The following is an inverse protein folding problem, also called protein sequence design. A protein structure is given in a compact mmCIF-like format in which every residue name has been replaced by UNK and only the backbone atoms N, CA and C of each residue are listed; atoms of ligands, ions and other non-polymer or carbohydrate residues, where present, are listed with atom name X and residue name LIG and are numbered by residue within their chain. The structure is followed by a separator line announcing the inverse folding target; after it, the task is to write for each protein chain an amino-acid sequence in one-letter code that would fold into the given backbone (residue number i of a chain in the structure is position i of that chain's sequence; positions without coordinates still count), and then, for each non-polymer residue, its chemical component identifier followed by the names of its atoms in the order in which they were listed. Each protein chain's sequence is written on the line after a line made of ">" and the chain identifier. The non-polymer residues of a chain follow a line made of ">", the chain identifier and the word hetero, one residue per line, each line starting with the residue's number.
data_IF_946511259229
#
_entry.id   IF_946511259229
#
_cell.length_a   1.000
_cell.length_b   1.000
_cell.length_c   1.000
_cell.angle_alpha   90.00
_cell.angle_beta   90.00
_cell.angle_gamma   90.00
#
_symmetry.space_group_name_H-M   'P 1'
#
loop_
_entity.id
_entity.type
_entity.pdbx_description
1 polymer ?
#
# COMPACT_ATOMS: atom_id res chain seq x y z
N UNK A 1 -47.53 11.54 -27.63
CA UNK A 1 -47.59 10.44 -28.39
C UNK A 1 -46.01 10.55 -29.03
N UNK A 2 -45.36 10.10 -29.40
CA UNK A 2 -45.24 8.51 -30.13
C UNK A 2 -44.40 8.75 -31.40
N UNK A 3 -43.32 8.35 -31.83
CA UNK A 3 -42.63 6.71 -32.04
C UNK A 3 -41.18 7.49 -32.17
N UNK A 4 -40.34 6.19 -31.68
CA UNK A 4 -39.77 5.09 -31.91
C UNK A 4 -39.63 4.83 -32.97
N UNK A 5 -38.23 4.69 -33.10
CA UNK A 5 -37.66 3.48 -34.32
C UNK A 5 -36.18 3.44 -33.86
N UNK A 6 -36.03 1.61 -33.21
CA UNK A 6 -34.36 1.02 -33.57
C UNK A 6 -32.96 1.41 -33.41
N UNK A 7 -32.08 0.96 -32.89
CA UNK A 7 -31.43 -0.25 -32.84
C UNK A 7 -29.80 -0.01 -34.20
N UNK A 8 -29.29 0.04 -33.36
CA UNK A 8 -27.98 -1.15 -34.19
C UNK A 8 -26.66 -1.10 -33.03
N UNK A 9 -26.43 -2.59 -32.60
CA UNK A 9 -25.72 -3.53 -31.75
C UNK A 9 -24.58 -3.61 -32.58
N UNK A 10 -23.17 -2.99 -32.48
CA UNK A 10 -22.07 -3.08 -32.69
C UNK A 10 -21.08 -4.29 -32.17
N UNK A 11 -21.48 -5.59 -32.59
CA UNK A 11 -20.52 -6.59 -32.31
C UNK A 11 -19.06 -6.39 -32.84
N UNK A 12 -17.59 -6.20 -31.61
CA UNK A 12 -16.58 -6.69 -32.37
C UNK A 12 -15.70 -7.95 -32.22
N UNK A 13 -15.52 -8.66 -33.67
CA UNK A 13 -15.74 -9.79 -33.38
C UNK A 13 -14.01 -10.37 -33.09
N UNK A 14 -13.81 -11.47 -32.36
CA UNK A 14 -12.36 -11.58 -32.63
C UNK A 14 -12.17 -13.16 -33.43
N UNK A 15 -11.33 -13.41 -33.98
CA UNK A 15 -10.82 -14.67 -35.23
C UNK A 15 -10.04 -15.43 -34.12
N UNK A 16 -10.72 -16.90 -34.44
CA UNK A 16 -10.06 -18.02 -34.39
C UNK A 16 -8.47 -18.41 -34.46
N UNK A 17 -8.16 -19.29 -33.48
CA UNK A 17 -7.16 -19.97 -34.10
C UNK A 17 -7.33 -21.61 -33.01
N UNK A 18 -7.17 -22.14 -34.60
CA UNK A 18 -7.34 -23.77 -34.34
C UNK A 18 -6.62 -24.28 -33.60
N UNK A 19 -6.51 -25.38 -32.89
CA UNK A 19 -5.91 -26.56 -32.48
C UNK A 19 -6.73 -27.71 -31.99
N UNK A 20 -6.46 -28.55 -33.22
CA UNK A 20 -7.08 -30.15 -33.47
C UNK A 20 -6.81 -31.11 -32.58
N UNK A 21 -7.79 -32.30 -32.14
CA UNK A 21 -7.93 -33.40 -31.97
C UNK A 21 -6.65 -34.10 -31.23
N UNK A 22 -7.48 -34.78 -30.26
CA UNK A 22 -7.66 -36.27 -30.24
C UNK A 22 -7.98 -37.22 -29.36
N UNK A 23 -8.65 -38.08 -29.20
CA UNK A 23 -10.09 -38.37 -28.57
C UNK A 23 -9.87 -39.02 -27.30
N UNK A 24 -11.35 -39.22 -26.20
CA UNK A 24 -11.35 -40.10 -25.64
C UNK A 24 -11.17 -41.10 -24.38
N UNK A 25 -11.71 -40.47 -23.49
CA UNK A 25 -11.92 -41.57 -22.22
C UNK A 25 -12.87 -41.34 -21.32
N UNK A 26 -13.66 -42.41 -21.21
CA UNK A 26 -14.95 -42.37 -20.21
C UNK A 26 -14.61 -42.54 -18.71
N UNK A 27 -15.63 -41.06 -18.36
CA UNK A 27 -16.27 -41.77 -16.81
C UNK A 27 -15.48 -41.74 -15.76
N UNK A 28 -16.37 -40.79 -14.78
CA UNK A 28 -16.13 -41.17 -13.35
C UNK A 28 -16.85 -39.58 -12.63
N UNK A 29 -17.91 -40.07 -11.80
CA UNK A 29 -18.61 -38.49 -11.37
C UNK A 29 -17.24 -38.73 -10.04
N UNK A 30 -16.85 -38.14 -9.11
CA UNK A 30 -16.70 -37.23 -8.36
C UNK A 30 -15.75 -36.15 -8.15
N UNK A 31 -16.52 -34.90 -8.62
CA UNK A 31 -15.62 -33.65 -8.68
C UNK A 31 -16.07 -32.46 -8.34
N UNK A 32 -16.63 -32.44 -7.06
CA UNK A 32 -16.66 -30.95 -6.30
C UNK A 32 -15.80 -30.64 -5.11
N UNK A 33 -15.07 -31.76 -4.52
CA UNK A 33 -13.94 -31.31 -3.62
C UNK A 33 -12.91 -30.76 -4.02
N UNK A 34 -11.68 -31.43 -5.05
CA UNK A 34 -10.85 -30.59 -5.87
C UNK A 34 -10.47 -29.47 -6.37
N UNK A 35 -12.04 -28.81 -6.68
CA UNK A 35 -11.75 -27.52 -7.98
C UNK A 35 -11.81 -26.33 -6.84
N UNK A 36 -11.50 -26.60 -5.13
CA UNK A 36 -11.64 -25.73 -4.43
C UNK A 36 -10.42 -25.62 -4.11
N UNK A 37 -9.72 -26.26 -4.41
CA UNK A 37 -7.96 -26.18 -4.05
C UNK A 37 -7.47 -25.68 -4.98
N UNK A 38 -7.37 -25.79 -6.13
CA UNK A 38 -6.79 -24.85 -7.29
C UNK A 38 -7.20 -23.64 -7.67
N UNK A 39 -8.77 -23.22 -7.41
CA UNK A 39 -9.33 -21.98 -6.96
C UNK A 39 -8.42 -20.92 -5.51
N UNK A 40 -8.01 -21.71 -4.68
CA UNK A 40 -7.50 -21.29 -3.14
C UNK A 40 -6.24 -21.20 -3.68
N UNK A 41 -5.20 -21.81 -4.31
CA UNK A 41 -3.72 -21.00 -4.61
C UNK A 41 -3.89 -20.22 -5.94
N UNK A 42 -4.38 -19.89 -6.66
CA UNK A 42 -5.15 -18.83 -7.65
C UNK A 42 -5.44 -17.55 -7.29
N UNK A 43 -6.40 -17.89 -5.93
CA UNK A 43 -6.45 -16.53 -5.19
C UNK A 43 -5.75 -16.49 -4.44
N UNK A 44 -4.54 -16.69 -3.96
CA UNK A 44 -3.31 -16.16 -3.52
C UNK A 44 -2.99 -14.99 -3.90
N UNK A 45 -2.71 -15.67 -5.25
CA UNK A 45 -1.67 -15.03 -6.60
C UNK A 45 -2.86 -14.05 -7.17
N UNK A 46 -4.47 -13.96 -7.07
CA UNK A 46 -5.14 -13.39 -7.21
C UNK A 46 -5.33 -11.64 -6.20
N UNK A 47 -5.27 -12.34 -5.03
CA UNK A 47 -5.03 -11.60 -3.96
C UNK A 47 -4.25 -10.57 -4.24
N UNK A 48 -3.00 -10.53 -4.19
CA UNK A 48 -1.87 -9.71 -4.42
C UNK A 48 -2.46 -8.78 -5.38
N UNK A 49 -3.31 -9.45 -6.36
CA UNK A 49 -3.70 -8.13 -7.43
C UNK A 49 -5.04 -7.66 -7.60
N UNK A 50 -5.78 -8.05 -6.33
CA UNK A 50 -7.14 -7.36 -6.45
C UNK A 50 -7.64 -6.84 -4.95
N UNK A 51 -6.79 -6.39 -4.07
CA UNK A 51 -6.81 -5.76 -2.58
C UNK A 51 -6.97 -4.21 -3.41
N UNK A 52 -6.51 -3.46 -4.24
CA UNK A 52 -6.42 -2.54 -4.51
C UNK A 52 -7.58 -1.34 -5.67
N UNK A 53 -8.40 -1.65 -5.46
CA UNK A 53 -9.21 -1.28 -5.82
C UNK A 53 -11.11 -0.93 -5.25
N UNK A 54 -10.32 -0.72 -3.69
CA UNK A 54 -11.63 -0.72 -2.48
C UNK A 54 -11.17 0.80 -1.52
N UNK A 55 -11.72 1.75 -1.50
CA UNK A 55 -11.83 2.90 -0.38
C UNK A 55 -11.39 2.10 0.62
N UNK A 56 -10.45 2.31 1.37
CA UNK A 56 -9.90 2.30 2.98
C UNK A 56 -11.01 3.48 3.46
N UNK A 57 -11.71 3.26 4.30
CA UNK A 57 -11.72 4.29 5.57
C UNK A 57 -10.60 5.10 5.87
N UNK A 58 -10.50 6.23 6.09
CA UNK A 58 -10.15 7.34 6.27
C UNK A 58 -10.70 7.47 7.44
N UNK A 59 -10.21 7.27 8.62
CA UNK A 59 -11.00 7.26 10.16
C UNK A 59 -10.11 5.91 10.72
N UNK A 60 -8.76 5.30 11.28
CA UNK A 60 -8.29 4.70 11.69
C UNK A 60 -7.19 5.79 12.74
N UNK A 61 -8.00 6.05 14.17
CA UNK A 61 -7.28 6.79 14.76
C UNK A 61 -5.93 5.95 15.33
N UNK A 62 -4.71 5.94 15.11
CA UNK A 62 -3.81 5.72 15.30
C UNK A 62 -3.81 5.19 16.85
N UNK A 63 -4.12 4.03 17.41
CA UNK A 63 -4.22 3.30 18.69
C UNK A 63 -2.35 3.36 18.97
N UNK A 64 -2.17 4.44 19.87
CA UNK A 64 -0.91 4.93 20.00
C UNK A 64 -0.71 3.72 21.55
N UNK A 65 0.35 2.66 21.28
CA UNK A 65 0.54 1.81 22.07
C UNK A 65 1.07 3.18 23.08
N UNK A 66 1.35 3.46 24.33
CA UNK A 66 2.05 3.87 24.98
C UNK A 66 3.65 3.63 25.15
N UNK A 67 4.39 4.15 24.45
CA UNK A 67 5.81 4.33 25.18
C UNK A 67 6.42 4.44 26.40
N UNK A 68 6.85 3.88 27.35
CA UNK A 68 7.16 4.15 28.53
C UNK A 68 7.65 5.56 28.75
N UNK A 69 7.84 6.51 29.33
CA UNK A 69 8.35 7.45 29.50
C UNK A 69 9.85 7.35 30.42
N UNK A 70 10.62 7.10 29.63
CA UNK A 70 11.75 6.82 30.29
C UNK A 70 12.29 8.15 30.23
N UNK A 71 12.59 8.62 31.46
CA UNK A 71 13.22 9.97 32.22
C UNK A 71 14.58 9.80 31.77
N UNK A 72 15.09 11.02 31.12
CA UNK A 72 17.14 11.42 31.00
C UNK A 72 17.63 10.46 32.33
N UNK A 73 18.11 9.83 31.34
CA UNK A 73 19.53 9.82 31.35
C UNK A 73 20.80 10.08 29.94
N UNK A 74 21.47 11.54 30.56
CA UNK A 74 22.14 12.16 29.58
C UNK A 74 23.17 10.90 29.06
N UNK A 75 22.96 10.57 27.71
CA UNK A 75 24.07 10.06 27.15
C UNK A 75 23.81 10.63 25.38
N UNK A 76 24.75 12.11 25.12
CA UNK A 76 24.81 12.59 24.06
C UNK A 76 25.55 11.40 23.41
N UNK A 77 25.03 10.33 23.23
CA UNK A 77 25.27 9.90 21.71
C UNK A 77 25.23 10.86 20.51
N UNK A 78 26.61 11.13 19.87
CA UNK A 78 26.27 11.71 18.65
C UNK A 78 25.77 10.73 17.31
N UNK A 79 24.82 10.52 17.26
CA UNK A 79 23.94 9.90 16.14
C UNK A 79 24.32 10.51 14.73
N UNK A 80 25.41 9.66 14.33
CA UNK A 80 25.37 9.76 12.94
C UNK A 80 24.23 10.45 12.14
N UNK A 81 24.39 11.32 11.08
CA UNK A 81 23.34 11.71 10.45
C UNK A 81 22.66 10.48 9.69
N UNK A 82 22.69 8.93 9.61
CA UNK A 82 22.86 7.80 8.81
C UNK A 82 22.07 6.82 10.34
N UNK A 83 22.70 7.14 11.39
CA UNK A 83 21.42 5.67 12.29
C UNK A 83 20.60 6.14 12.24
N UNK A 84 19.66 6.72 12.27
CA UNK A 84 18.17 6.07 12.18
C UNK A 84 17.43 6.28 11.04
N UNK A 85 18.28 6.05 9.77
CA UNK A 85 18.46 5.84 8.30
C UNK A 85 18.42 3.98 8.52
N UNK A 86 19.81 3.55 9.11
CA UNK A 86 20.18 2.38 9.32
C UNK A 86 19.39 1.75 10.75
N UNK A 87 18.65 2.39 11.76
CA UNK A 87 17.80 1.67 12.16
C UNK A 87 16.03 1.36 11.72
N UNK A 88 16.01 2.07 10.91
CA UNK A 88 14.70 2.48 9.64
C UNK A 88 15.01 1.10 8.72
N UNK A 89 15.95 0.50 7.85
CA UNK A 89 16.20 -0.51 7.28
C UNK A 89 16.56 -1.80 8.00
N UNK A 90 17.00 -1.46 9.61
CA UNK A 90 16.58 -3.00 10.26
C UNK A 90 15.50 -3.18 10.41
N UNK A 91 14.64 -2.27 10.85
CA UNK A 91 13.06 -2.52 11.31
C UNK A 91 12.78 -2.70 10.45
N UNK A 92 12.80 -2.66 8.65
CA UNK A 92 12.39 -3.37 7.76
C UNK A 92 12.72 -4.87 7.50
N UNK A 93 13.82 -5.06 8.06
CA UNK A 93 14.49 -6.56 7.86
C UNK A 93 13.34 -7.15 8.59
N UNK A 94 13.15 -7.15 9.73
CA UNK A 94 12.79 -7.55 10.96
C UNK A 94 10.92 -7.59 10.43
N UNK A 95 10.55 -6.83 9.91
CA UNK A 95 8.98 -6.78 9.61
C UNK A 95 9.09 -7.83 8.43
N UNK A 96 10.07 -7.74 6.87
CA UNK A 96 10.07 -8.68 6.22
C UNK A 96 10.35 -10.30 6.81
N UNK A 97 11.33 -10.28 7.79
CA UNK A 97 11.19 -11.54 8.53
C UNK A 97 9.45 -11.98 9.08
N UNK A 98 8.79 -11.17 9.41
CA UNK A 98 7.95 -11.62 9.96
C UNK A 98 7.10 -12.18 9.15
N UNK A 99 6.59 -11.78 7.83
CA UNK A 99 5.98 -12.16 6.75
C UNK A 99 6.46 -13.63 6.50
N UNK A 100 7.74 -14.00 6.25
CA UNK A 100 8.18 -15.40 6.16
C UNK A 100 7.43 -16.57 7.16
N UNK A 101 7.59 -16.16 8.63
CA UNK A 101 7.24 -16.83 9.33
C UNK A 101 5.38 -17.12 9.13
N UNK A 102 4.96 -16.10 8.66
CA UNK A 102 3.09 -15.69 8.55
C UNK A 102 2.84 -16.66 6.94
N UNK A 103 4.16 -16.79 6.55
CA UNK A 103 3.46 -17.74 5.36
C UNK A 103 4.17 -19.07 5.56
N UNK A 104 4.41 -19.48 6.10
CA UNK A 104 5.08 -20.63 7.07
C UNK A 104 3.73 -20.87 7.84
N UNK A 105 3.09 -20.48 8.57
CA UNK A 105 1.93 -21.04 9.58
C UNK A 105 1.10 -20.61 8.75
N UNK A 106 0.48 -19.93 8.00
CA UNK A 106 -0.40 -20.17 6.33
C UNK A 106 -0.67 -21.85 6.30
N UNK A 107 0.57 -22.00 5.71
CA UNK A 107 0.80 -23.52 5.16
C UNK A 107 0.68 -24.52 5.80
N UNK A 108 0.80 -24.36 7.39
CA UNK A 108 0.72 -25.46 8.39
C UNK A 108 -0.55 -25.88 9.08
N UNK A 109 -1.40 -23.82 8.50
CA UNK A 109 -2.84 -24.09 8.61
C UNK A 109 -4.09 -24.82 7.80
N UNK A 110 -3.26 -24.74 6.41
CA UNK A 110 -3.82 -25.53 5.03
C UNK A 110 -3.78 -26.71 5.39
N UNK A 111 -2.31 -27.18 5.53
CA UNK A 111 -2.48 -28.19 5.69
C UNK A 111 -3.01 -29.07 6.97
N UNK A 112 -3.30 -28.09 8.53
CA UNK A 112 -4.24 -29.15 9.21
C UNK A 112 -5.90 -29.09 8.84
N UNK A 113 -6.11 -28.07 8.16
CA UNK A 113 -7.89 -27.73 7.41
C UNK A 113 -8.24 -28.87 6.48
N UNK A 114 -6.94 -29.55 5.44
CA UNK A 114 -7.03 -30.35 4.71
C UNK A 114 -7.20 -31.81 5.57
N UNK A 115 -6.10 -31.45 6.49
CA UNK A 115 -6.19 -33.26 7.15
C UNK A 115 -7.82 -32.76 8.24
N UNK A 116 -8.25 -31.74 8.64
CA UNK A 116 -9.42 -32.20 9.16
C UNK A 116 -10.89 -32.24 8.23
N UNK A 117 -10.57 -31.74 7.19
CA UNK A 117 -11.27 -32.33 6.05
C UNK A 117 -11.34 -33.52 5.30
N UNK A 118 -10.74 -34.38 5.56
CA UNK A 118 -10.25 -36.00 5.54
C UNK A 118 -10.91 -36.81 6.01
N UNK A 119 -10.47 -36.42 7.78
CA UNK A 119 -11.17 -36.76 9.08
C UNK A 119 -12.71 -36.88 9.14
N UNK A 120 -13.14 -35.43 8.76
CA UNK A 120 -14.34 -35.12 8.37
C UNK A 120 -15.68 -35.83 7.83
N UNK A 121 -14.68 -36.23 6.57
CA UNK A 121 -15.45 -37.46 5.30
C UNK A 121 -15.42 -38.14 6.13
N UNK A 122 -14.25 -38.63 6.46
CA UNK A 122 -13.98 -40.13 7.16
C UNK A 122 -15.37 -40.35 8.26
N UNK A 123 -15.62 -39.40 8.89
CA UNK A 123 -16.67 -39.34 10.08
C UNK A 123 -17.85 -39.28 9.53
N UNK A 124 -17.94 -39.05 8.91
CA UNK A 124 -19.38 -38.89 7.97
C UNK A 124 -19.81 -40.21 7.04
N UNK A 125 -18.94 -40.48 6.77
CA UNK A 125 -18.70 -41.65 5.70
C UNK A 125 -19.26 -43.00 6.61
N UNK A 126 -18.76 -43.09 7.45
CA UNK A 126 -18.53 -43.99 8.86
C UNK A 126 -20.48 -44.14 9.39
N UNK A 127 -21.09 -42.70 9.93
CA UNK A 127 -22.30 -41.92 10.53
C UNK A 127 -22.93 -42.75 9.57
N UNK A 128 -22.79 -42.65 8.61
CA UNK A 128 -23.93 -42.82 7.46
C UNK A 128 -23.92 -44.67 7.25
N UNK A 129 -22.99 -45.58 7.84
CA UNK A 129 -22.81 -46.71 7.96
C UNK A 129 -23.36 -47.09 8.91
N UNK A 130 -22.75 -46.31 9.98
CA UNK A 130 -23.94 -46.77 11.13
C UNK A 130 -25.53 -46.78 10.79
N UNK A 131 -25.94 -45.61 10.17
CA UNK A 131 -27.45 -45.21 10.09
C UNK A 131 -27.96 -46.24 9.13
N UNK A 132 -27.13 -46.39 8.22
CA UNK A 132 -27.84 -47.61 7.38
C UNK A 132 -27.73 -49.32 7.76
N UNK A 133 -26.70 -49.63 8.97
CA UNK A 133 -26.80 -50.53 9.56
C UNK A 133 -28.22 -50.75 10.39
N UNK A 134 -28.21 -49.72 11.10
CA UNK A 134 -29.49 -49.74 11.97
C UNK A 134 -30.77 -49.38 11.43
N UNK A 135 -30.72 -48.56 9.82
CA UNK A 135 -32.25 -48.92 9.17
C UNK A 135 -32.23 -50.46 8.48
N UNK A 136 -31.04 -51.38 8.24
CA UNK A 136 -30.95 -52.26 7.71
C UNK A 136 -31.20 -53.31 9.21
N UNK A 137 -31.01 -53.31 10.20
CA UNK A 137 -31.45 -53.82 11.26
C UNK A 137 -32.84 -53.48 11.72
N UNK A 138 -33.61 -52.58 11.42
CA UNK A 138 -34.78 -51.74 11.75
C UNK A 138 -35.61 -52.56 10.79
N UNK A 139 -35.34 -52.52 9.67
CA UNK A 139 -35.90 -53.65 8.18
C UNK A 139 -35.59 -54.62 8.45
N UNK A 140 -34.40 -55.25 8.78
CA UNK A 140 -34.66 -56.95 9.06
C UNK A 140 -35.45 -56.85 10.48
N UNK A 141 -35.77 -55.98 11.63
CA UNK A 141 -36.48 -56.42 12.81
C UNK A 141 -38.36 -56.47 11.96
N UNK A 142 -38.24 -55.41 11.22
CA UNK A 142 -39.72 -55.00 10.13
C UNK A 142 -40.08 -56.01 9.36
N UNK A 143 -38.97 -56.91 8.57
CA UNK A 143 -38.98 -58.05 8.02
C UNK A 143 -39.49 -59.36 8.58
N UNK A 144 -38.79 -59.16 9.89
CA UNK A 144 -39.60 -60.67 10.60
C UNK A 144 -40.58 -59.85 11.42
N UNK A 145 -41.10 -58.46 11.45
CA UNK A 145 -42.43 -58.44 11.26
C UNK A 145 -43.74 -58.37 10.40
N UNK A 146 -42.78 -58.19 8.74
CA UNK A 146 -43.69 -58.15 7.81
C UNK A 146 -43.84 -59.53 7.10
N UNK A 147 -42.71 -61.35 7.51
CA UNK A 147 -43.14 -61.96 7.63
C UNK A 147 -44.95 -62.75 8.40
N UNK A 148 -45.19 -61.43 8.77
CA UNK A 148 -46.08 -61.97 9.44
C UNK A 148 -47.77 -61.56 8.57
N UNK A 149 -47.32 -60.52 7.65
CA UNK A 149 -48.29 -60.07 6.81
C UNK A 149 -47.87 -60.05 5.38
N UNK A 150 -47.94 -61.33 4.71
CA UNK A 150 -47.64 -61.48 3.41
C UNK A 150 -48.16 -60.44 2.42
N UNK A 151 -47.82 -60.58 1.14
CA UNK A 151 -48.11 -60.25 -0.06
C UNK A 151 -48.72 -58.92 -0.39
N UNK A 152 -48.58 -58.30 -1.32
CA UNK A 152 -49.36 -57.91 -3.03
C UNK A 152 -48.68 -57.07 -3.20
N UNK A 153 -47.48 -57.23 -4.06
CA UNK A 153 -47.49 -56.77 -5.86
C UNK A 153 -47.24 -55.01 -6.31
N UNK A 154 -46.19 -54.28 -6.34
CA UNK A 154 -46.14 -54.43 -8.31
C UNK A 154 -46.76 -53.26 -8.74
N UNK A 155 -46.14 -51.96 -9.57
CA UNK A 155 -45.05 -51.98 -10.48
C UNK A 155 -45.44 -50.46 -10.72
N UNK A 156 -43.82 -49.78 -10.85
CA UNK A 156 -43.52 -49.03 -11.99
C UNK A 156 -44.25 -47.52 -12.23
N UNK A 157 -43.43 -46.24 -12.56
CA UNK A 157 -43.01 -45.66 -13.72
C UNK A 157 -41.99 -43.87 -13.19
N UNK A 158 -41.41 -44.20 -14.55
CA UNK A 158 -40.10 -43.42 -14.81
C UNK A 158 -40.45 -41.76 -15.04
N UNK A 159 -39.53 -40.84 -14.54
CA UNK A 159 -39.08 -39.40 -15.69
C UNK A 159 -39.37 -38.21 -15.47
N UNK A 160 -38.42 -37.36 -14.65
CA UNK A 160 -38.16 -36.00 -15.01
C UNK A 160 -39.11 -35.04 -14.38
N UNK A 161 -38.72 -33.99 -13.85
CA UNK A 161 -37.86 -32.66 -14.83
C UNK A 161 -37.04 -31.94 -13.42
N UNK A 162 -35.73 -31.66 -14.57
CA UNK A 162 -34.71 -30.47 -14.01
C UNK A 162 -34.94 -29.68 -14.19
N UNK A 163 -35.35 -28.26 -13.76
CA UNK A 163 -35.84 -26.85 -14.37
C UNK A 163 -34.08 -25.55 -14.19
N UNK A 164 -33.71 -25.09 -15.30
CA UNK A 164 -32.63 -24.76 -14.48
C UNK A 164 -32.78 -23.18 -14.26
N UNK A 165 -31.70 -22.83 -13.62
CA UNK A 165 -31.68 -21.11 -13.47
C UNK A 165 -29.70 -20.99 -14.01
N UNK A 166 -29.83 -20.29 -14.72
CA UNK A 166 -28.68 -19.39 -15.20
C UNK A 166 -28.42 -18.54 -14.36
N UNK A 167 -27.55 -18.40 -13.71
CA UNK A 167 -25.92 -17.25 -13.33
C UNK A 167 -24.94 -16.69 -13.94
N UNK A 168 -25.43 -15.87 -14.42
CA UNK A 168 -24.00 -14.66 -15.22
C UNK A 168 -23.12 -14.45 -14.54
N UNK A 169 -21.98 -15.37 -15.16
CA UNK A 169 -20.21 -14.97 -14.27
C UNK A 169 -19.99 -14.22 -14.88
N UNK A 170 -20.40 -12.78 -14.45
CA UNK A 170 -19.44 -11.17 -14.24
C UNK A 170 -19.45 -10.92 -12.78
N UNK A 171 -20.69 -10.92 -12.22
CA UNK A 171 -20.23 -10.25 -11.08
C UNK A 171 -20.29 -11.51 -9.82
N UNK A 172 -19.39 -12.50 -9.84
CA UNK A 172 -19.55 -13.24 -9.02
C UNK A 172 -17.50 -13.30 -8.15
N UNK A 173 -16.82 -12.16 -8.52
CA UNK A 173 -15.38 -11.79 -8.03
C UNK A 173 -15.88 -11.08 -6.64
N UNK A 174 -16.90 -10.15 -6.45
CA UNK A 174 -17.02 -9.62 -4.80
C UNK A 174 -17.81 -10.15 -4.12
N UNK A 175 -19.11 -11.17 -4.73
CA UNK A 175 -20.13 -11.98 -3.72
C UNK A 175 -19.23 -13.33 -2.92
N UNK A 176 -18.30 -13.94 -4.05
CA UNK A 176 -17.20 -15.35 -3.03
C UNK A 176 -16.57 -14.76 -1.80
N UNK A 177 -15.75 -13.59 -1.66
CA UNK A 177 -15.10 -13.06 -0.47
C UNK A 177 -15.98 -13.12 0.73
N UNK A 178 -16.82 -12.44 0.40
CA UNK A 178 -18.00 -12.67 1.69
C UNK A 178 -18.86 -13.34 1.70
N UNK A 179 -18.82 -14.23 0.78
CA UNK A 179 -19.68 -15.41 1.02
C UNK A 179 -18.19 -16.82 1.68
N UNK A 180 -16.75 -16.69 1.28
CA UNK A 180 -16.29 -17.55 2.12
C UNK A 180 -15.93 -17.25 3.39
N UNK A 181 -15.75 -15.78 3.91
CA UNK A 181 -15.76 -15.40 5.50
C UNK A 181 -17.12 -15.75 5.83
N UNK A 182 -18.58 -15.61 5.55
CA UNK A 182 -19.30 -15.58 6.16
C UNK A 182 -19.82 -17.28 5.66
N UNK A 183 -19.57 -18.10 4.95
CA UNK A 183 -19.71 -19.57 5.20
C UNK A 183 -18.57 -19.60 6.03
N UNK A 184 -17.25 -19.12 6.53
CA UNK A 184 -16.43 -19.78 7.52
C UNK A 184 -17.26 -19.40 8.83
N UNK A 185 -17.48 -17.97 9.04
CA UNK A 185 -18.26 -17.61 9.92
C UNK A 185 -19.64 -18.08 10.41
N UNK A 186 -20.60 -18.94 8.99
CA UNK A 186 -21.92 -19.24 9.21
C UNK A 186 -21.04 -21.02 9.56
N UNK A 187 -20.13 -21.51 9.42
CA UNK A 187 -20.08 -22.69 9.63
C UNK A 187 -19.24 -23.06 10.78
N UNK A 188 -18.49 -22.05 11.46
CA UNK A 188 -18.35 -21.25 12.73
C UNK A 188 -19.35 -21.29 13.39
N UNK A 189 -20.42 -20.75 13.02
CA UNK A 189 -21.76 -20.00 14.10
C UNK A 189 -22.61 -22.00 14.00
N UNK A 190 -22.77 -22.54 13.01
CA UNK A 190 -23.21 -23.58 13.03
C UNK A 190 -22.29 -25.16 13.63
N UNK A 191 -21.22 -24.70 13.60
CA UNK A 191 -20.52 -25.77 14.46
C UNK A 191 -20.07 -25.70 15.76
N UNK A 192 -20.55 -24.16 16.35
CA UNK A 192 -20.13 -23.49 17.46
C UNK A 192 -21.50 -23.89 18.43
N UNK A 193 -22.93 -24.43 18.07
CA UNK A 193 -23.79 -24.51 18.63
C UNK A 193 -23.44 -25.78 19.68
N UNK A 194 -23.10 -25.11 20.85
CA UNK A 194 -22.53 -26.21 22.23
C UNK A 194 -23.37 -27.25 22.19
N UNK A 195 -24.51 -27.32 22.49
CA UNK A 195 -25.80 -28.46 22.28
C UNK A 195 -25.51 -29.66 21.25
N UNK A 196 -25.36 -28.93 20.07
CA UNK A 196 -25.28 -29.63 18.89
C UNK A 196 -23.71 -30.98 19.12
N UNK A 197 -23.12 -30.14 19.39
CA UNK A 197 -21.45 -30.47 19.89
C UNK A 197 -21.48 -31.80 21.28
N UNK A 198 -22.39 -31.48 21.97
CA UNK A 198 -22.41 -32.62 23.01
C UNK A 198 -23.19 -33.82 22.70
N UNK A 199 -23.96 -33.86 21.73
CA UNK A 199 -24.78 -35.49 21.20
C UNK A 199 -23.24 -35.89 20.51
N UNK A 200 -22.68 -35.40 19.87
CA UNK A 200 -21.25 -36.21 19.15
C UNK A 200 -20.31 -36.99 19.88
N UNK A 201 -20.07 -38.12 19.08
CA UNK A 201 -19.46 -38.90 19.98
C UNK A 201 -18.00 -37.99 20.11
N UNK A 202 -16.97 -38.77 21.12
CA UNK A 202 -16.31 -37.64 21.40
C UNK A 202 -14.79 -37.38 20.36
N UNK A 203 -14.63 -38.42 19.67
CA UNK A 203 -13.95 -38.68 18.62
C UNK A 203 -14.03 -37.23 17.30
N UNK A 204 -15.65 -37.29 17.55
CA UNK A 204 -16.05 -36.70 16.39
C UNK A 204 -16.27 -34.74 16.86
N UNK A 205 -16.42 -34.62 18.24
CA UNK A 205 -16.12 -33.20 18.88
C UNK A 205 -14.88 -33.16 18.65
N UNK A 206 -13.50 -33.78 18.63
CA UNK A 206 -12.45 -33.47 18.72
C UNK A 206 -11.58 -33.03 17.29
N UNK A 207 -12.36 -33.31 16.12
CA UNK A 207 -12.38 -32.94 15.08
C UNK A 207 -12.76 -31.84 14.77
N UNK A 208 -14.00 -31.74 15.25
CA UNK A 208 -14.65 -30.25 15.03
C UNK A 208 -14.08 -29.29 15.96
N UNK A 209 -13.34 -29.40 16.91
CA UNK A 209 -13.02 -28.39 17.83
C UNK A 209 -11.80 -28.08 17.47
N UNK A 210 -10.65 -29.08 16.55
CA UNK A 210 -9.47 -29.07 15.54
C UNK A 210 -9.82 -28.20 14.58
N UNK A 211 -10.98 -28.27 13.93
CA UNK A 211 -11.78 -27.78 12.74
C UNK A 211 -11.30 -26.49 13.37
N UNK A 212 -12.48 -26.09 14.16
CA UNK A 212 -12.93 -24.58 14.44
C UNK A 212 -11.44 -23.09 14.99
N UNK A 213 -10.67 -24.53 15.66
CA UNK A 213 -9.39 -23.81 15.94
C UNK A 213 -8.55 -23.31 14.64
N UNK A 214 -8.37 -23.87 14.19
CA UNK A 214 -7.91 -24.12 12.45
C UNK A 214 -8.25 -22.81 12.00
N UNK A 215 -9.61 -22.67 11.76
CA UNK A 215 -10.43 -21.82 11.12
C UNK A 215 -9.83 -20.48 11.82
N UNK A 216 -10.13 -20.18 13.36
CA UNK A 216 -9.85 -19.28 14.28
C UNK A 216 -8.57 -18.98 14.32
N UNK A 217 -7.56 -19.62 13.92
CA UNK A 217 -6.21 -19.04 13.59
C UNK A 217 -5.99 -18.76 12.67
N UNK A 218 -6.43 -19.11 11.53
CA UNK A 218 -6.54 -18.56 10.05
C UNK A 218 -6.67 -17.24 10.05
N UNK A 219 -8.11 -16.55 10.56
CA UNK A 219 -8.96 -15.46 10.57
C UNK A 219 -7.70 -14.18 11.60
N UNK A 220 -7.45 -14.97 12.59
CA UNK A 220 -6.38 -14.13 13.43
C UNK A 220 -4.96 -13.97 12.28
N UNK A 221 -4.27 -15.06 11.32
CA UNK A 221 -3.48 -15.12 11.02
C UNK A 221 -3.65 -13.46 9.46
N UNK A 222 -4.88 -14.11 9.07
CA UNK A 222 -5.17 -12.60 8.14
C UNK A 222 -5.26 -11.10 8.75
N UNK A 223 -5.75 -11.23 9.77
CA UNK A 223 -6.00 -9.98 10.09
C UNK A 223 -4.54 -9.55 10.70
N UNK A 224 -3.38 -10.21 11.15
CA UNK A 224 -2.09 -9.96 11.32
C UNK A 224 -1.13 -9.54 10.10
N UNK A 225 -2.01 -10.18 8.64
CA UNK A 225 -1.25 -9.89 7.62
C UNK A 225 -1.67 -8.37 7.12
N UNK A 226 -3.05 -8.00 7.05
CA UNK A 226 -3.41 -6.88 7.00
C UNK A 226 -3.16 -5.70 7.38
N UNK A 227 -2.59 -5.93 8.92
CA UNK A 227 -1.74 -5.03 10.18
C UNK A 227 -0.47 -5.18 9.20
N UNK A 228 0.20 -6.00 8.63
CA UNK A 228 1.45 -5.90 8.67
C UNK A 228 1.63 -5.03 7.08
N UNK A 229 0.83 -5.67 6.60
CA UNK A 229 0.60 -4.68 5.49
C UNK A 229 0.45 -2.66 5.44
N UNK A 230 -0.48 -2.83 6.37
CA UNK A 230 -0.43 -1.41 6.87
C UNK A 230 0.72 -0.85 7.13
N UNK A 231 1.54 -1.57 8.28
CA UNK A 231 2.66 -1.18 9.05
C UNK A 231 3.65 -1.14 7.59
N UNK A 232 3.73 -1.92 6.70
CA UNK A 232 4.83 -1.92 5.41
C UNK A 232 4.74 -0.41 4.88
N UNK A 233 3.35 0.09 4.46
CA UNK A 233 3.40 1.27 3.79
C UNK A 233 3.50 2.29 4.80
N UNK A 234 3.83 2.00 5.98
CA UNK A 234 4.25 3.08 6.60
C UNK A 234 5.49 3.22 6.76
N UNK A 235 6.58 2.27 6.20
CA UNK A 235 8.03 2.40 6.11
C UNK A 235 8.53 3.84 4.97
N UNK A 236 7.69 4.08 4.23
CA UNK A 236 8.00 4.84 2.80
C UNK A 236 8.32 6.46 3.37
N UNK A 237 6.91 6.55 4.65
CA UNK A 237 7.31 8.02 5.62
C UNK A 237 8.46 8.11 6.69
N UNK A 238 9.09 6.77 7.03
CA UNK A 238 10.26 6.82 7.93
C UNK A 238 11.63 6.78 6.96
N UNK A 239 11.82 6.35 5.73
CA UNK A 239 12.51 7.21 4.54
C UNK A 239 12.13 8.87 4.07
N UNK A 240 11.24 9.14 3.98
CA UNK A 240 11.17 10.61 3.81
C UNK A 240 11.81 11.55 3.98
N UNK A 241 12.00 11.36 5.13
CA UNK A 241 13.24 12.63 5.78
C UNK A 241 14.93 12.42 4.77
N UNK A 242 15.00 11.24 4.73
CA UNK A 242 16.23 10.78 3.94
C UNK A 242 15.97 10.83 2.85
N UNK A 243 15.51 11.47 2.12
CA UNK A 243 14.89 11.47 0.64
C UNK A 243 15.68 12.53 -0.25
N UNK A 244 15.94 14.19 0.94
CA UNK A 244 15.93 15.19 0.48
C UNK A 244 14.77 15.76 -0.09
N UNK A 245 13.51 15.89 0.49
CA UNK A 245 12.45 16.32 -0.21
C UNK A 245 12.39 17.99 -0.66
N UNK A 246 13.36 18.60 0.30
CA UNK A 246 13.38 19.95 0.11
C UNK A 246 14.71 20.41 -0.63
N UNK A 247 15.15 19.44 -1.24
CA UNK A 247 16.72 19.84 -1.18
C UNK A 247 17.96 20.58 -1.08
N UNK A 248 17.90 20.26 0.14
CA UNK A 248 18.82 20.82 1.26
C UNK A 248 20.31 19.79 1.46
N UNK A 249 20.14 18.90 1.07
CA UNK A 249 21.30 18.12 1.55
C UNK A 249 22.55 17.68 0.65
N UNK A 250 23.87 18.22 1.22
CA UNK A 250 24.62 18.13 0.60
C UNK A 250 25.10 17.32 -0.45
N UNK A 251 25.59 17.41 -1.29
CA UNK A 251 26.23 15.85 -1.97
C UNK A 251 26.78 14.81 -1.47
N UNK A 252 27.68 15.18 -0.44
CA UNK A 252 27.98 13.96 0.73
C UNK A 252 27.02 13.15 1.92
N UNK A 253 26.12 14.43 2.06
CA UNK A 253 24.80 13.59 2.83
C UNK A 253 24.26 12.55 1.94
N UNK A 254 24.16 13.57 1.04
CA UNK A 254 23.16 12.33 -0.11
C UNK A 254 23.84 10.55 -0.29
N UNK A 255 25.26 11.07 -0.52
CA UNK A 255 26.40 10.13 -0.92
C UNK A 255 26.07 9.11 0.42
N UNK A 256 26.19 9.70 1.94
CA UNK A 256 25.94 8.80 2.99
C UNK A 256 25.45 8.19 3.05
N UNK A 257 23.98 8.89 3.03
CA UNK A 257 22.88 7.98 2.94
C UNK A 257 22.44 6.97 1.69
N UNK A 258 22.87 7.23 0.50
CA UNK A 258 23.10 6.06 -0.81
C UNK A 258 23.70 4.86 -0.17
N UNK A 259 24.79 4.91 0.63
CA UNK A 259 25.65 4.20 1.04
C UNK A 259 25.05 3.07 2.33
N UNK A 260 23.86 3.62 2.72
CA UNK A 260 23.27 2.65 3.76
C UNK A 260 22.21 2.32 3.02
N UNK A 261 21.40 3.03 2.37
CA UNK A 261 20.43 2.04 1.66
C UNK A 261 20.39 1.16 0.51
N UNK A 262 22.18 1.25 -0.17
CA UNK A 262 22.12 0.19 -1.17
C UNK A 262 22.69 -1.20 -0.32
N UNK A 263 22.78 -1.32 1.33
CA UNK A 263 22.74 -2.37 1.88
C UNK A 263 21.16 -2.96 2.75
N UNK A 264 20.29 -2.39 1.60
CA UNK A 264 18.89 -2.95 2.43
C UNK A 264 18.70 -3.81 1.64
N UNK A 265 17.68 -4.55 2.21
CA UNK A 265 16.97 -5.83 1.47
C UNK A 265 16.65 -5.50 0.51
N UNK A 266 16.95 -6.77 -0.86
CA UNK A 266 16.33 -6.51 -2.15
C UNK A 266 14.59 -6.75 -1.88
N UNK A 267 13.98 -6.72 -0.81
CA UNK A 267 12.67 -6.46 -0.64
C UNK A 267 11.81 -5.11 -0.41
N UNK A 268 13.28 -4.82 0.08
CA UNK A 268 12.89 -2.95 0.44
C UNK A 268 12.45 -2.32 -0.76
N UNK A 269 11.39 -2.11 -0.92
CA UNK A 269 10.84 -1.09 -2.12
C UNK A 269 10.88 -0.04 -2.12
N UNK A 270 10.61 0.62 -0.24
CA UNK A 270 10.66 2.09 0.43
C UNK A 270 11.99 2.16 -0.38
N UNK A 271 13.10 1.40 0.15
CA UNK A 271 14.45 2.25 0.38
C UNK A 271 14.76 2.22 -1.22
N UNK A 272 14.49 1.41 -1.98
CA UNK A 272 14.95 1.41 -3.47
C UNK A 272 14.10 2.81 -4.13
N UNK A 273 12.57 3.38 -3.56
CA UNK A 273 12.03 4.94 -3.68
C UNK A 273 13.16 5.71 -3.73
N UNK A 274 13.63 5.68 -2.41
CA UNK A 274 14.27 6.53 -1.12
C UNK A 274 15.94 6.72 -2.41
N UNK A 275 16.20 5.67 -2.59
CA UNK A 275 17.31 5.84 -3.54
C UNK A 275 17.14 6.44 -4.78
N UNK A 276 16.26 5.99 -5.65
CA UNK A 276 15.93 6.71 -7.09
C UNK A 276 15.53 8.23 -6.53
N UNK A 277 15.43 8.61 -5.37
CA UNK A 277 14.87 10.39 -5.68
C UNK A 277 16.11 10.55 -5.18
N UNK A 278 17.06 9.92 -4.38
CA UNK A 278 18.39 10.12 -4.17
C UNK A 278 19.48 10.56 -5.26
N UNK A 279 19.50 9.46 -6.23
CA UNK A 279 19.94 9.34 -7.95
C UNK A 279 19.52 10.36 -8.67
N UNK A 280 18.12 11.12 -8.40
CA UNK A 280 17.65 11.64 -9.36
C UNK A 280 18.16 13.13 -8.45
N UNK A 281 18.37 13.51 -7.58
CA UNK A 281 18.65 14.77 -6.59
C UNK A 281 20.70 14.78 -7.24
N UNK A 282 21.46 13.68 -7.44
CA UNK A 282 22.52 13.66 -8.07
C UNK A 282 23.12 14.01 -9.17
N UNK A 283 21.47 14.19 -10.06
CA UNK A 283 21.45 13.92 -11.80
C UNK A 283 21.80 12.91 -12.31
N UNK A 284 21.78 11.35 -11.74
CA UNK A 284 21.82 10.16 -12.06
C UNK A 284 20.98 9.73 -12.68
N UNK A 285 20.30 9.62 -13.84
CA UNK A 285 18.78 10.13 -14.02
C UNK A 285 18.62 8.05 -14.66
N UNK A 286 19.77 7.59 -15.26
CA UNK A 286 19.59 6.30 -15.04
C UNK A 286 19.47 5.64 -14.36
N UNK A 287 20.26 5.85 -13.82
CA UNK A 287 20.34 5.07 -12.08
C UNK A 287 18.95 5.43 -11.33
N UNK A 288 18.79 6.31 -11.06
CA UNK A 288 17.56 6.80 -10.72
C UNK A 288 16.08 5.95 -11.29
N UNK A 289 16.33 6.22 -12.70
CA UNK A 289 15.45 4.85 -13.23
C UNK A 289 15.61 3.84 -13.02
N UNK A 290 16.29 3.00 -13.00
CA UNK A 290 17.05 1.40 -12.68
C UNK A 290 16.23 1.50 -11.14
N UNK A 291 16.83 1.99 -10.37
CA UNK A 291 16.01 1.65 -9.23
C UNK A 291 14.30 1.94 -8.95
N UNK A 292 13.75 2.47 -9.53
CA UNK A 292 12.58 2.71 -9.56
C UNK A 292 11.54 1.83 -10.60
N UNK A 293 12.28 0.97 -11.32
CA UNK A 293 11.41 -0.31 -11.99
C UNK A 293 12.11 -1.41 -11.37
N UNK A 294 12.64 -1.71 -10.55
CA UNK A 294 13.12 -2.76 -9.17
C UNK A 294 11.85 -2.18 -8.09
N UNK A 295 11.61 -0.99 -8.04
CA UNK A 295 10.42 -0.72 -6.80
C UNK A 295 8.95 -0.95 -7.78
N UNK A 296 9.13 -0.61 -9.06
CA UNK A 296 7.72 -1.06 -9.49
C UNK A 296 7.82 -2.78 -9.72
N UNK A 297 8.40 -3.35 -9.62
CA UNK A 297 7.88 -4.85 -9.55
C UNK A 297 7.67 -5.16 -7.61
N UNK A 298 7.43 -4.35 -6.93
CA UNK A 298 7.18 -4.59 -5.79
C UNK A 298 5.72 -4.12 -6.02
N UNK A 299 5.13 -4.66 -4.29
CA UNK A 299 3.81 -4.60 -4.08
C UNK A 299 2.82 -3.00 -4.92
N UNK A 300 1.79 -3.38 -4.82
CA UNK A 300 1.10 -2.24 -5.49
C UNK A 300 0.59 -0.89 -4.90
N UNK A 301 0.70 -0.99 -3.17
CA UNK A 301 0.39 0.13 -2.41
C UNK A 301 1.48 1.43 -2.73
N UNK A 302 2.70 1.18 -3.02
CA UNK A 302 3.54 1.61 -3.67
C UNK A 302 3.66 2.39 -5.01
N UNK A 303 2.30 1.34 -5.97
CA UNK A 303 1.70 1.72 -7.16
C UNK A 303 2.07 3.65 -7.83
N UNK A 304 1.12 3.79 -7.07
CA UNK A 304 0.89 5.51 -7.24
C UNK A 304 2.12 6.35 -6.90
N UNK A 305 3.18 5.92 -5.95
CA UNK A 305 3.96 7.11 -5.96
C UNK A 305 5.29 6.66 -6.40
N UNK A 306 5.03 4.84 -6.91
CA UNK A 306 6.02 4.92 -8.13
C UNK A 306 5.77 5.42 -9.51
N UNK A 307 4.60 5.70 -10.18
CA UNK A 307 3.75 6.30 -11.41
C UNK A 307 4.47 7.57 -11.25
N UNK A 308 3.94 8.53 -10.15
CA UNK A 308 4.37 9.85 -9.77
C UNK A 308 5.88 10.11 -9.84
N UNK A 309 6.90 9.40 -9.70
CA UNK A 309 8.26 9.70 -9.51
C UNK A 309 8.90 9.35 -10.91
N UNK A 310 7.87 8.24 -11.67
CA UNK A 310 8.35 8.10 -13.36
C UNK A 310 8.07 9.11 -13.58
N UNK A 311 7.01 9.77 -13.58
CA UNK A 311 6.34 11.65 -14.18
C UNK A 311 7.27 12.35 -13.82
N UNK A 312 8.11 12.45 -12.83
CA UNK A 312 9.17 13.57 -12.37
C UNK A 312 10.32 13.35 -13.17
N UNK A 313 10.94 11.45 -13.55
CA UNK A 313 11.70 11.33 -13.75
C UNK A 313 11.93 11.13 -15.40
N UNK A 314 10.86 11.33 -16.10
CA UNK A 314 10.13 11.74 -17.70
C UNK A 314 10.47 12.79 -18.11
N UNK A 315 9.74 13.60 -16.87
CA UNK A 315 10.25 15.13 -16.92
C UNK A 315 11.34 15.28 -16.94
N UNK A 316 12.23 15.23 -16.16
CA UNK A 316 13.86 15.28 -15.93
C UNK A 316 14.21 14.79 -16.96
N UNK A 317 14.33 14.02 -17.95
CA UNK A 317 14.88 13.13 -18.63
C UNK A 317 14.71 13.91 -20.16
N UNK A 318 13.87 15.08 -20.23
CA UNK A 318 12.92 15.92 -20.93
C UNK A 318 12.52 14.65 -22.11
N UNK A 319 11.62 13.75 -21.76
CA UNK A 319 10.96 12.78 -22.22
C UNK A 319 9.15 13.60 -22.10
N UNK A 320 8.65 14.22 -22.64
CA UNK A 320 7.75 15.19 -22.00
C UNK A 320 6.15 14.37 -22.66
N UNK A 321 6.57 13.87 -23.83
CA UNK A 321 4.92 13.16 -24.68
C UNK A 321 4.75 11.88 -23.49
N UNK A 322 5.94 11.18 -23.51
CA UNK A 322 5.59 9.94 -22.42
C UNK A 322 4.94 10.59 -20.48
N UNK A 323 5.67 11.35 -20.55
CA UNK A 323 5.26 12.15 -18.80
C UNK A 323 3.89 13.04 -19.23
N UNK A 324 3.47 13.33 -20.18
CA UNK A 324 2.02 13.55 -20.36
C UNK A 324 0.83 12.38 -20.63
N UNK A 325 1.49 11.58 -21.21
CA UNK A 325 1.08 10.33 -21.15
C UNK A 325 0.37 9.66 -19.92
N UNK A 326 1.57 9.36 -18.83
CA UNK A 326 1.45 8.90 -17.99
C UNK A 326 0.71 10.01 -16.88
N UNK A 327 0.78 11.38 -16.89
CA UNK A 327 -0.05 11.71 -16.24
C UNK A 327 -1.57 12.14 -16.49
N UNK A 328 -1.69 11.47 -17.79
CA UNK A 328 -3.47 11.41 -17.62
C UNK A 328 -3.55 9.89 -17.30
N UNK A 329 -2.86 9.09 -16.99
CA UNK A 329 -3.34 7.60 -15.92
C UNK A 329 -3.46 7.99 -14.77
N UNK A 330 -2.32 8.89 -13.97
CA UNK A 330 -2.32 9.05 -12.75
C UNK A 330 -3.32 9.69 -12.14
N UNK A 331 -3.64 10.81 -12.91
CA UNK A 331 -5.42 11.75 -12.92
C UNK A 331 -6.65 10.54 -12.54
N UNK A 332 -6.53 9.42 -12.75
CA UNK A 332 -7.60 8.62 -12.31
C UNK A 332 -7.37 8.04 -11.11
N UNK A 333 -5.93 8.09 -10.32
CA UNK A 333 -5.95 7.47 -9.30
C UNK A 333 -6.75 8.19 -8.09
N UNK A 334 -7.60 7.99 -7.20
CA UNK A 334 -8.72 8.17 -6.43
C UNK A 334 -7.90 8.69 -5.17
N UNK A 335 -6.54 8.74 -4.53
CA UNK A 335 -6.33 8.99 -3.22
C UNK A 335 -4.69 9.26 -3.44
N UNK A 336 -3.87 10.12 -3.12
CA UNK A 336 -2.77 10.36 -3.07
C UNK A 336 -2.25 10.42 -2.05
N UNK A 337 -0.99 9.66 -1.18
CA UNK A 337 -0.27 9.88 -0.59
C UNK A 337 0.70 10.94 0.05
N UNK A 338 0.47 11.09 1.23
CA UNK A 338 1.29 12.67 1.10
C UNK A 338 3.06 12.73 0.32
N UNK A 339 3.71 11.41 0.12
CA UNK A 339 4.66 11.67 -0.87
C UNK A 339 4.14 11.69 -1.69
N UNK A 340 3.23 11.09 -2.53
CA UNK A 340 2.57 11.44 -3.92
C UNK A 340 2.17 12.50 -3.77
N UNK A 341 1.75 13.33 -3.28
CA UNK A 341 1.60 15.15 -3.29
C UNK A 341 2.67 16.09 -3.34
N UNK A 342 3.51 15.42 -2.42
CA UNK A 342 4.64 16.13 -2.81
C UNK A 342 5.92 15.90 -3.98
N UNK A 343 5.72 14.76 -4.56
CA UNK A 343 6.06 14.86 -5.85
C UNK A 343 5.60 15.14 -6.94
N UNK A 344 4.13 15.37 -7.08
CA UNK A 344 3.44 15.66 -7.72
C UNK A 344 3.68 17.58 -7.65
N UNK A 345 3.45 17.85 -6.55
CA UNK A 345 3.84 19.56 -6.50
C UNK A 345 5.07 20.02 -6.95
N UNK A 346 5.97 19.13 -6.83
CA UNK A 346 7.16 19.36 -7.10
C UNK A 346 7.20 19.39 -8.92
N UNK A 347 6.39 18.09 -9.57
CA UNK A 347 6.91 18.00 -10.69
C UNK A 347 5.82 19.30 -11.32
N UNK A 348 4.71 19.49 -11.08
CA UNK A 348 4.05 20.38 -11.20
C UNK A 348 5.04 22.46 -11.41
N UNK A 349 5.40 22.43 -9.95
CA UNK A 349 6.60 23.57 -10.13
C UNK A 349 7.37 23.56 -11.22
N UNK A 350 7.97 22.41 -11.40
CA UNK A 350 9.16 21.90 -13.14
C UNK A 350 7.81 22.41 -14.24
N UNK A 351 6.99 22.05 -14.27
CA UNK A 351 6.12 22.39 -15.53
C UNK A 351 5.19 23.90 -15.36
N UNK A 352 5.97 24.57 -14.36
CA UNK A 352 6.09 25.67 -14.34
C UNK A 352 4.35 26.44 -14.03
N UNK A 353 3.58 25.29 -13.64
CA UNK A 353 2.30 25.95 -12.90
C UNK A 353 2.37 25.85 -11.04
N UNK A 354 2.55 26.64 -11.02
CA UNK A 354 2.36 27.10 -9.85
C UNK A 354 1.38 26.89 -8.27
N UNK A 355 -0.04 27.23 -9.49
CA UNK A 355 -1.56 27.41 -8.90
C UNK A 355 -1.66 26.12 -8.79
N UNK A 356 -1.35 24.77 -8.86
CA UNK A 356 -1.88 23.19 -8.64
C UNK A 356 -0.50 23.38 -7.90
N UNK A 357 0.75 23.47 -7.80
CA UNK A 357 1.85 23.33 -6.96
C UNK A 357 1.71 23.54 -5.43
N UNK A 358 1.45 24.86 -5.41
CA UNK A 358 0.94 25.88 -4.17
C UNK A 358 -0.13 25.22 -3.43
N UNK A 359 -1.06 24.36 -3.95
CA UNK A 359 -2.74 23.25 -3.74
C UNK A 359 -2.62 22.94 -3.10
N UNK A 360 -0.83 21.76 -3.76
CA UNK A 360 -0.67 19.99 -2.77
C UNK A 360 0.42 20.49 -1.93
N UNK A 361 1.10 21.05 -1.98
CA UNK A 361 1.87 21.88 -1.23
C UNK A 361 0.90 22.31 0.39
N UNK A 362 0.10 23.15 0.05
CA UNK A 362 -0.91 23.60 1.09
C UNK A 362 -1.68 22.64 1.60
N UNK A 363 -1.86 21.30 0.71
CA UNK A 363 -2.74 20.30 1.77
C UNK A 363 -1.76 19.56 2.40
N UNK A 364 -0.88 19.63 2.42
CA UNK A 364 0.47 19.07 3.35
C UNK A 364 1.02 19.78 4.53
N UNK A 365 0.41 20.90 4.50
CA UNK A 365 0.51 21.66 6.43
C UNK A 365 0.14 21.06 7.08
N UNK A 366 -1.45 20.60 7.25
CA UNK A 366 -1.88 20.12 8.17
C UNK A 366 -1.75 18.53 8.64
N UNK A 367 -0.57 17.87 7.30
CA UNK A 367 0.31 16.71 7.73
C UNK A 367 1.22 16.79 8.46
N UNK A 368 1.21 16.23 9.94
CA UNK A 368 2.38 16.52 11.13
C UNK A 368 3.88 16.42 10.27
N UNK A 369 4.30 15.39 9.99
CA UNK A 369 5.38 14.93 9.00
C UNK A 369 5.81 15.97 7.94
N UNK A 370 4.68 16.44 7.36
CA UNK A 370 5.18 17.51 6.02
C UNK A 370 4.82 19.41 6.79
N UNK A 371 4.44 19.46 7.69
CA UNK A 371 4.12 20.48 7.86
C UNK A 371 5.09 21.52 7.98
N UNK A 372 6.36 21.29 8.68
CA UNK A 372 7.41 22.30 8.88
C UNK A 372 7.75 22.03 6.99
N UNK A 373 8.75 20.82 6.63
CA UNK A 373 8.97 21.38 5.32
C UNK A 373 7.57 22.08 4.09
N UNK A 374 6.47 22.00 4.00
CA UNK A 374 5.27 22.32 3.35
C UNK A 374 5.71 23.74 3.70
N UNK A 375 5.65 24.43 4.86
CA UNK A 375 5.63 26.08 4.75
C UNK A 375 6.79 26.43 4.19
N UNK A 376 8.16 25.97 4.30
CA UNK A 376 9.57 26.43 4.29
C UNK A 376 9.04 26.02 2.31
N UNK A 377 8.61 25.18 2.02
CA UNK A 377 8.55 25.02 0.26
C UNK A 377 7.65 26.05 -0.14
N UNK A 378 6.02 26.39 0.83
CA UNK A 378 6.09 27.11 -0.18
C UNK A 378 6.55 28.87 -0.55
N UNK A 379 6.74 28.97 1.70
CA UNK A 379 7.73 30.10 1.39
C UNK A 379 8.44 30.79 0.04
N UNK A 380 9.30 29.48 -0.54
CA UNK A 380 10.42 29.37 -1.49
C UNK A 380 9.54 29.89 -2.66
N UNK A 381 8.12 28.84 -2.90
CA UNK A 381 7.48 28.91 -4.39
C UNK A 381 7.36 30.67 -4.04
N UNK A 382 6.56 30.82 -3.14
CA UNK A 382 5.99 32.93 -3.66
C UNK A 382 7.36 33.40 -3.95
N UNK A 383 8.36 33.42 -3.35
CA UNK A 383 9.39 34.13 -3.63
C UNK A 383 9.77 33.53 -4.84
N UNK A 384 9.67 32.53 -5.68
CA UNK A 384 9.79 32.33 -6.94
C UNK A 384 8.64 32.98 -7.99
N UNK A 385 7.65 32.97 -7.77
CA UNK A 385 6.63 33.82 -8.83
C UNK A 385 7.34 34.92 -8.61
N UNK A 386 7.54 35.48 -10.17
CA UNK A 386 8.81 36.43 -10.81
C UNK A 386 8.10 37.92 -11.08
N UNK A 387 7.06 38.08 -10.27
CA UNK A 387 6.30 39.23 -10.49
C UNK A 387 6.19 39.43 -8.44
N UNK A 388 6.65 38.60 -7.79
CA UNK A 388 6.90 38.69 -6.55
C UNK A 388 5.78 39.94 -5.67
N UNK A 389 4.62 40.29 -6.09
CA UNK A 389 3.83 41.07 -5.39
C UNK A 389 4.35 41.35 -4.24
N UNK A 390 3.84 42.65 -3.44
CA UNK A 390 4.20 42.94 -2.16
C UNK A 390 3.40 41.89 -1.33
N UNK A 391 2.53 41.40 -1.53
CA UNK A 391 1.52 40.14 -1.27
C UNK A 391 2.14 39.19 -0.91
N UNK A 392 3.09 38.41 -2.19
CA UNK A 392 3.58 36.90 -2.57
C UNK A 392 4.63 37.71 -1.34
N UNK A 393 5.24 38.05 -1.28
CA UNK A 393 6.51 38.92 -0.30
C UNK A 393 6.02 38.73 1.09
N UNK A 394 4.60 39.08 1.32
CA UNK A 394 4.41 38.86 2.80
C UNK A 394 3.96 37.35 3.03
N UNK A 395 3.10 37.00 2.22
CA UNK A 395 3.14 35.49 1.91
C UNK A 395 4.34 35.09 2.37
N UNK A 396 5.28 34.79 1.60
CA UNK A 396 6.76 34.24 2.27
C UNK A 396 6.93 34.50 2.93
N UNK A 397 7.08 35.06 3.66
CA UNK A 397 7.72 35.52 4.78
C UNK A 397 6.76 35.09 5.90
N UNK A 398 5.52 35.30 5.92
CA UNK A 398 4.56 34.18 7.21
C UNK A 398 4.77 32.95 6.49
N UNK A 399 5.31 32.23 5.79
CA UNK A 399 5.18 30.99 5.63
C UNK A 399 6.85 30.49 6.48
N UNK A 400 7.53 31.34 6.19
CA UNK A 400 8.76 31.02 6.53
C UNK A 400 9.09 31.04 8.33
N UNK A 401 8.30 32.23 8.77
CA UNK A 401 7.98 32.61 10.04
C UNK A 401 7.32 31.26 10.69
N UNK A 402 6.39 31.10 10.24
CA UNK A 402 5.61 29.35 10.51
C UNK A 402 6.04 28.50 10.61
N UNK A 403 7.22 28.15 9.30
CA UNK A 403 7.96 26.68 9.62
C UNK A 403 8.90 27.31 10.67
N UNK A 404 9.56 28.00 11.09
CA UNK A 404 10.72 28.43 12.07
C UNK A 404 10.12 28.59 13.82
N UNK A 405 9.20 28.64 14.03
CA UNK A 405 8.25 28.99 14.85
C UNK A 405 7.77 27.57 15.53
N UNK A 406 7.16 26.50 14.54
CA UNK A 406 7.29 25.18 14.45
C UNK A 406 8.28 24.23 14.70
N UNK A 407 9.50 24.63 14.27
CA UNK A 407 10.48 24.15 14.45
C UNK A 407 11.22 24.34 15.25
N UNK A 408 11.48 23.18 17.05
CA UNK A 408 12.29 23.01 18.27
C UNK A 408 13.71 23.42 17.62
N UNK A 409 13.99 22.45 17.24
CA UNK A 409 15.86 22.89 16.43
C UNK A 409 15.82 23.09 15.28
N UNK A 410 15.57 24.72 14.88
CA UNK A 410 15.79 24.95 13.59
C UNK A 410 17.49 24.61 13.14
N UNK A 411 17.30 23.85 11.77
CA UNK A 411 18.52 24.24 11.04
C UNK A 411 19.47 24.90 10.18
N UNK A 412 20.01 24.65 9.84
CA UNK A 412 20.75 26.02 9.01
C UNK A 412 19.64 26.43 7.76
N UNK A 413 18.87 25.12 7.03
CA UNK A 413 17.76 25.44 6.25
C UNK A 413 16.70 26.14 6.34
N UNK A 414 16.61 26.33 8.02
CA UNK A 414 15.03 26.84 8.40
C UNK A 414 15.47 28.42 8.34
N UNK A 415 16.67 29.02 9.08
CA UNK A 415 17.55 30.15 9.16
C UNK A 415 17.38 31.01 7.78
N UNK A 416 17.91 30.06 6.54
CA UNK A 416 18.35 30.25 5.32
C UNK A 416 16.90 31.11 4.56
N UNK A 417 16.00 30.09 4.49
CA UNK A 417 14.70 30.61 4.08
C UNK A 417 13.80 31.57 4.80
N UNK A 418 13.94 31.76 5.99
CA UNK A 418 13.78 32.88 6.63
C UNK A 418 14.30 34.07 6.19
N UNK A 419 15.93 33.80 5.95
CA UNK A 419 16.53 35.35 5.56
C UNK A 419 16.62 35.46 3.88
N UNK A 420 16.00 34.72 3.37
CA UNK A 420 15.21 34.76 2.05
C UNK A 420 14.08 35.49 1.61
N UNK A 421 13.26 35.25 2.57
CA UNK A 421 12.35 35.90 2.63
C UNK A 421 12.33 37.35 3.51
N UNK A 422 13.22 37.70 4.01
CA UNK A 422 13.64 39.20 5.09
C UNK A 422 13.53 40.07 3.63
N UNK A 423 14.78 39.06 2.87
CA UNK A 423 15.40 40.28 2.10
C UNK A 423 14.98 40.30 0.90
N UNK A 424 13.69 39.44 0.56
CA UNK A 424 12.79 39.98 -0.34
C UNK A 424 11.39 40.98 -0.07
N UNK A 425 11.52 41.11 1.57
CA UNK A 425 10.83 41.76 1.98
C UNK A 425 11.80 43.63 2.76
N UNK A 426 13.01 43.39 2.04
CA UNK A 426 13.81 44.70 2.17
C UNK A 426 14.20 44.91 3.46
N UNK A 427 13.80 43.68 4.34
CA UNK A 427 14.18 43.90 5.92
C UNK A 427 15.89 43.31 5.66
N UNK A 428 16.80 43.83 5.34
CA UNK A 428 18.19 43.97 5.18
C UNK A 428 18.99 43.61 6.78
N UNK A 429 18.57 43.93 7.14
CA UNK A 429 19.44 43.70 9.01
C UNK A 429 19.17 42.28 9.55
N UNK A 430 17.75 41.87 9.17
CA UNK A 430 17.07 40.63 9.83
C UNK A 430 17.56 39.42 9.09
N UNK A 431 17.37 39.97 7.64
CA UNK A 431 18.03 39.18 6.57
C UNK A 431 19.69 38.38 6.90
N UNK A 432 20.56 39.73 7.09
CA UNK A 432 21.77 39.30 7.68
C UNK A 432 21.93 38.18 9.02
N UNK A 433 20.99 38.70 10.13
CA UNK A 433 20.99 38.54 11.05
C UNK A 433 20.47 37.09 10.97
N UNK A 434 19.81 36.54 10.47
CA UNK A 434 19.54 34.87 10.05
C UNK A 434 20.33 34.78 9.35
N UNK A 435 20.71 35.16 8.15
CA UNK A 435 21.83 34.47 7.16
C UNK A 435 22.92 34.01 8.14
N UNK A 436 23.34 34.84 8.81
CA UNK A 436 24.86 34.44 10.27
C UNK A 436 24.33 32.72 10.90
N UNK A 437 23.05 32.95 11.46
CA UNK A 437 23.08 31.17 11.84
C UNK A 437 22.77 30.75 11.04
N UNK A 438 22.39 30.92 9.98
CA UNK A 438 22.12 29.71 8.94
C UNK A 438 23.72 29.34 8.53
N UNK A 439 24.90 30.08 8.30
CA UNK A 439 26.54 30.40 7.59
C UNK A 439 27.02 29.31 8.83
N UNK A 440 26.71 29.47 10.48
CA UNK A 440 27.14 29.50 11.58
C UNK A 440 26.64 27.55 11.61
N UNK A 441 25.77 27.20 10.97
CA UNK A 441 24.46 25.85 11.23
C UNK A 441 25.07 25.05 10.08
N UNK A 442 25.61 25.25 8.84
CA UNK A 442 25.86 25.05 7.67
C UNK A 442 27.43 24.08 7.26
N UNK A 443 27.68 22.77 6.60
CA UNK A 443 28.56 22.57 6.18
C UNK A 443 28.94 23.15 4.83
N UNK A 444 30.04 22.87 4.49
CA UNK A 444 30.99 23.58 3.67
C UNK A 444 30.69 23.88 1.90
N UNK A 445 29.51 22.94 1.97
CA UNK A 445 28.82 22.84 0.71
C UNK A 445 27.84 23.85 0.92
N UNK A 446 26.78 23.81 1.95
CA UNK A 446 25.50 25.12 2.26
C UNK A 446 26.33 26.07 2.38
N UNK A 447 27.79 26.38 3.23
CA UNK A 447 28.11 27.65 3.38
C UNK A 447 27.85 28.62 1.79
N UNK A 448 28.39 27.89 0.17
CA UNK A 448 28.52 28.50 -0.57
C UNK A 448 27.18 28.84 -0.87
N UNK A 449 25.66 28.68 -0.13
CA UNK A 449 24.79 28.70 -0.72
C UNK A 449 24.39 29.81 -0.07
N UNK A 450 24.57 29.91 1.52
CA UNK A 450 24.48 31.10 2.60
C UNK A 450 25.12 32.27 1.90
N UNK A 451 26.65 32.45 1.37
CA UNK A 451 27.46 33.30 0.42
C UNK A 451 26.99 33.72 -0.52
N UNK A 452 25.93 32.69 -1.43
CA UNK A 452 25.19 33.43 -2.60
C UNK A 452 24.51 34.18 -2.24
N UNK A 453 23.87 34.08 -1.43
CA UNK A 453 22.54 34.72 -0.36
C UNK A 453 23.27 35.93 0.07
N UNK A 454 23.88 35.55 0.82
CA UNK A 454 24.55 37.36 1.27
C UNK A 454 25.21 38.01 0.35
N UNK A 455 25.49 38.03 -1.03
CA UNK A 455 25.65 39.11 -1.99
C UNK A 455 24.37 39.28 -3.10
N UNK A 456 23.96 38.47 -2.49
CA UNK A 456 22.21 38.71 -3.14
C UNK A 456 21.73 39.76 -2.66
N UNK A 457 22.14 39.60 -0.56
CA UNK A 457 21.11 40.75 0.33
C UNK A 457 21.59 42.15 -0.06
N UNK A 458 22.76 41.88 -0.15
CA UNK A 458 23.95 43.18 -0.36
C UNK A 458 23.51 44.19 -1.55
N UNK A 459 23.03 43.70 -2.88
CA UNK A 459 22.40 44.14 -3.97
C UNK A 459 20.91 44.42 -4.19
N UNK A 460 20.48 44.05 -2.64
CA UNK A 460 18.98 44.52 -2.57
C UNK A 460 18.09 43.54 -3.56
N UNK A 461 18.98 42.01 -3.57
CA UNK A 461 18.50 40.83 -4.34
C UNK A 461 17.87 40.23 -3.19
N UNK A 462 17.32 39.02 -3.82
CA UNK A 462 17.02 37.82 -2.93
C UNK A 462 17.22 36.43 -3.88
N UNK A 463 17.22 35.39 -3.48
CA UNK A 463 17.48 34.06 -4.61
C UNK A 463 16.45 33.41 -4.72
N UNK A 464 15.90 33.03 -6.28
CA UNK A 464 15.22 31.99 -6.55
C UNK A 464 15.62 30.66 -6.04
N UNK A 465 14.24 29.96 -5.37
CA UNK A 465 14.75 28.67 -5.03
C UNK A 465 13.89 27.66 -6.08
N UNK A 466 15.23 26.68 -6.98
CA UNK A 466 14.33 26.34 -7.94
C UNK A 466 14.12 24.83 -7.07
N UNK A 467 12.62 24.65 -7.27
CA UNK A 467 12.05 23.35 -6.28
C UNK A 467 12.78 21.94 -7.56
N UNK A 468 13.04 22.35 -8.70
CA UNK A 468 13.59 21.28 -9.58
C UNK A 468 14.92 21.20 -9.85
N UNK A 469 16.17 22.08 -9.59
CA UNK A 469 17.25 22.27 -9.63
C UNK A 469 17.95 23.32 -8.78
N UNK A 470 19.31 23.22 -8.06
CA UNK A 470 19.77 24.27 -6.69
C UNK A 470 19.79 25.13 -7.33
N UNK A 471 19.34 26.20 -7.05
CA UNK A 471 19.41 27.64 -6.49
C UNK A 471 19.93 28.49 -8.13
N UNK A 472 19.00 29.63 -8.78
CA UNK A 472 18.96 30.43 -9.40
C UNK A 472 19.32 31.99 -8.82
N UNK A 473 20.16 32.87 -9.51
CA UNK A 473 19.64 34.15 -8.16
C UNK A 473 17.81 34.91 -9.46
N UNK A 474 17.64 35.59 -8.73
CA UNK A 474 16.31 36.25 -9.13
C UNK A 474 16.55 37.36 -10.39
N UNK A 475 16.19 37.04 -11.08
CA UNK A 475 16.63 38.27 -12.62
C UNK A 475 16.18 39.34 -12.09
#
# INVERSE_FOLDING_TARGET
>A
MSKQILSCVRLVSFPYLHASSMPGCFGMSLRYGGLFLLCWGCFWQGVERAVHAQDMPVGAEVARGNAPEDKAAGLSIESSPTSALEQTTADVREHVKKHGIMQTRLQQLQNSLQQTEVDWVRIRREQSRQMSMQLAALEASAFLGSLATDMNDEIRAARNDRNNVNFNAAQAGQQLREVVLAKAQSDLNVLSRNEELRQLDAVTRSVVNRRINTIQEMLDLHQKWLQWQVDYAGFLLRYWPHTDPERRFSEEEIRGRLQVLLQASESDYAAMIACSLLYERLGNLDEAWTWLERAAQGPMYFESTVLHLRLQLLSAMKKHREAKILNARIAKLESLSPCDRWIKARWLAGENNWGSAESEWKNLTDEKDFRIPAHRTLSLLHLRRGDASSSAREKAFKEASTALDLTPDPDWFSYFVIANACAAMQRTDDAIAYLKKADELADEENKALCQKLSEAIDQQKYLVWDATRRCVPAP
#
